data_IF_212051092398
#
_entry.id   IF_212051092398
#
_cell.length_a   1.000
_cell.length_b   1.000
_cell.length_c   1.000
_cell.angle_alpha   90.00
_cell.angle_beta   90.00
_cell.angle_gamma   90.00
#
_symmetry.space_group_name_H-M   'P 1'
#
loop_
_entity.id
_entity.type
_entity.pdbx_description
1 polymer ?
#
# COMPACT_ATOMS: atom_id res chain seq x y z
N UNK A 1 34.48 35.90 -5.68
CA UNK A 1 33.81 35.77 -6.62
C UNK A 1 34.96 34.64 -6.89
N UNK A 2 34.06 33.41 -7.19
CA UNK A 2 34.63 32.02 -7.55
C UNK A 2 33.63 32.02 -8.57
N UNK A 3 34.55 31.41 -9.54
CA UNK A 3 34.35 31.57 -11.24
C UNK A 3 33.93 30.11 -11.12
N UNK A 4 32.07 29.72 -11.88
CA UNK A 4 32.05 28.71 -12.45
C UNK A 4 32.98 28.06 -13.53
N UNK A 5 33.69 27.46 -13.27
CA UNK A 5 34.44 26.42 -13.76
C UNK A 5 33.61 25.38 -14.94
N UNK A 6 33.07 25.77 -16.06
CA UNK A 6 32.44 25.31 -16.73
C UNK A 6 33.06 23.89 -16.95
N UNK A 7 32.75 22.98 -16.75
CA UNK A 7 33.71 21.70 -16.46
C UNK A 7 33.24 20.92 -18.09
N UNK A 8 33.65 21.12 -19.47
CA UNK A 8 33.43 20.47 -20.34
C UNK A 8 33.61 19.06 -20.20
N UNK A 9 32.38 18.46 -20.17
CA UNK A 9 32.54 17.26 -20.61
C UNK A 9 32.93 15.95 -21.92
N UNK A 10 33.92 15.95 -21.76
CA UNK A 10 34.22 15.19 -23.36
C UNK A 10 33.48 13.77 -24.07
N UNK A 11 33.23 13.48 -24.92
CA UNK A 11 32.55 12.44 -25.19
C UNK A 11 33.52 11.29 -25.18
N UNK A 12 33.55 9.99 -24.91
CA UNK A 12 34.30 8.75 -24.70
C UNK A 12 35.19 8.56 -26.28
N UNK A 13 34.67 9.10 -27.25
CA UNK A 13 35.39 9.50 -28.84
C UNK A 13 36.28 10.35 -28.87
N UNK A 14 36.10 11.69 -28.49
CA UNK A 14 37.08 12.68 -28.00
C UNK A 14 37.87 12.50 -27.59
N UNK A 15 37.70 11.79 -26.02
CA UNK A 15 38.59 11.45 -25.12
C UNK A 15 39.99 10.07 -25.48
N UNK A 16 39.24 9.36 -26.77
CA UNK A 16 40.01 8.46 -27.18
C UNK A 16 40.86 9.02 -28.57
N UNK A 17 40.62 10.24 -28.69
CA UNK A 17 41.62 10.71 -29.55
C UNK A 17 43.22 10.94 -29.04
N UNK A 18 42.55 11.97 -28.10
CA UNK A 18 43.72 12.35 -26.98
C UNK A 18 44.94 11.21 -26.38
N UNK A 19 44.16 9.60 -26.60
CA UNK A 19 45.10 8.45 -26.41
C UNK A 19 45.74 7.76 -27.76
N UNK A 20 45.33 7.98 -28.86
CA UNK A 20 45.69 7.25 -30.25
C UNK A 20 47.30 7.29 -30.42
N UNK A 21 47.76 6.02 -30.57
CA UNK A 21 48.93 5.88 -30.90
C UNK A 21 50.07 6.60 -31.58
N UNK A 22 51.14 7.24 -30.77
CA UNK A 22 51.88 7.95 -31.15
C UNK A 22 51.39 9.58 -31.10
N UNK A 23 50.78 9.77 -30.41
CA UNK A 23 50.23 10.87 -29.18
C UNK A 23 50.43 11.20 -28.00
N UNK A 24 51.72 11.90 -27.37
CA UNK A 24 51.80 11.82 -26.40
C UNK A 24 50.50 13.35 -25.16
N UNK A 25 49.55 12.08 -24.74
CA UNK A 25 49.12 12.80 -23.85
C UNK A 25 49.64 13.78 -22.31
N UNK A 26 48.47 14.77 -22.05
CA UNK A 26 49.02 15.77 -21.03
C UNK A 26 48.73 15.46 -20.07
N UNK A 27 49.19 16.50 -18.69
CA UNK A 27 48.22 16.03 -18.01
C UNK A 27 46.68 16.73 -17.65
N UNK A 28 46.03 17.68 -18.48
CA UNK A 28 45.10 18.07 -18.68
C UNK A 28 44.16 17.09 -19.39
N UNK A 29 44.68 15.91 -20.23
CA UNK A 29 43.97 14.75 -20.76
C UNK A 29 43.83 13.90 -20.03
N UNK A 30 45.00 13.54 -18.67
CA UNK A 30 44.63 12.54 -17.68
C UNK A 30 43.71 13.35 -16.80
N UNK A 31 43.66 14.04 -16.24
CA UNK A 31 42.40 14.96 -15.84
C UNK A 31 41.15 14.97 -16.36
N UNK A 32 41.07 14.79 -17.58
CA UNK A 32 39.87 14.58 -18.04
C UNK A 32 39.77 13.21 -18.38
N UNK A 33 40.42 12.34 -18.31
CA UNK A 33 39.89 11.28 -18.19
C UNK A 33 39.61 10.80 -16.69
N UNK A 34 40.24 10.99 -15.62
CA UNK A 34 40.11 10.89 -14.65
C UNK A 34 38.55 11.32 -14.27
N UNK A 35 38.16 12.63 -14.23
CA UNK A 35 36.62 13.30 -14.49
C UNK A 35 35.75 12.61 -14.76
N UNK A 36 35.62 11.94 -15.50
CA UNK A 36 35.30 11.17 -16.75
C UNK A 36 35.04 9.87 -16.10
N UNK A 37 35.22 9.42 -15.31
CA UNK A 37 35.62 8.11 -14.74
C UNK A 37 34.66 8.06 -13.41
N UNK A 38 33.77 7.16 -13.37
CA UNK A 38 32.80 7.10 -12.04
C UNK A 38 33.44 6.90 -10.82
N UNK A 39 34.00 7.76 -10.26
CA UNK A 39 34.51 7.79 -8.82
C UNK A 39 33.36 7.47 -7.68
N UNK A 40 33.72 5.88 -7.37
CA UNK A 40 32.26 4.92 -6.31
C UNK A 40 32.54 5.79 -4.82
N UNK A 41 33.37 6.45 -4.57
CA UNK A 41 33.27 7.65 -3.19
C UNK A 41 32.88 8.83 -3.28
N UNK A 42 33.02 9.70 -4.12
CA UNK A 42 32.76 10.54 -4.05
C UNK A 42 31.29 11.11 -4.68
N UNK A 43 30.95 10.13 -5.99
CA UNK A 43 29.94 10.47 -6.40
C UNK A 43 28.28 10.00 -6.41
N UNK A 44 28.54 9.60 -4.79
CA UNK A 44 27.56 8.90 -4.07
C UNK A 44 26.91 7.75 -4.93
N UNK A 45 27.76 7.27 -5.85
CA UNK A 45 27.18 5.63 -6.51
C UNK A 45 27.92 4.99 -6.33
N UNK A 46 27.78 3.57 -6.13
CA UNK A 46 28.44 2.61 -5.74
C UNK A 46 27.48 1.51 -5.96
N UNK A 47 28.76 0.11 -6.24
CA UNK A 47 27.69 -1.32 -5.87
C UNK A 47 28.75 -1.99 -5.68
N UNK A 48 27.95 -3.19 -4.42
CA UNK A 48 28.96 -3.81 -3.53
C UNK A 48 27.92 -5.02 -3.13
N UNK A 49 28.31 -6.00 -2.90
CA UNK A 49 27.36 -7.54 -2.51
C UNK A 49 26.59 -7.42 -1.36
N UNK A 50 26.73 -6.40 -0.37
CA UNK A 50 26.04 -6.68 0.72
C UNK A 50 24.57 -5.64 0.58
N UNK A 51 24.57 -4.66 0.08
CA UNK A 51 23.42 -3.50 -0.50
C UNK A 51 23.06 -3.20 -1.74
N UNK A 52 23.65 -4.32 -2.55
CA UNK A 52 23.26 -3.67 -4.27
C UNK A 52 23.81 -2.64 -4.59
N UNK A 53 22.76 -1.91 -5.39
CA UNK A 53 23.10 -0.16 -5.83
C UNK A 53 22.76 0.81 -4.83
N UNK A 54 23.89 1.31 -4.48
CA UNK A 54 24.35 2.62 -3.37
C UNK A 54 24.22 3.93 -4.00
N UNK A 55 22.89 4.54 -3.82
CA UNK A 55 22.85 6.01 -4.08
C UNK A 55 22.27 6.93 -2.81
N UNK A 56 23.62 7.64 -2.96
CA UNK A 56 23.39 8.88 -2.05
C UNK A 56 23.34 10.32 -2.83
N UNK A 57 22.45 11.06 -2.39
CA UNK A 57 22.57 12.68 -2.65
C UNK A 57 23.73 12.98 -2.24
N UNK A 58 24.34 14.38 -3.65
CA UNK A 58 25.64 15.27 -3.43
C UNK A 58 25.14 16.34 -2.97
N UNK A 59 26.19 16.52 -1.75
CA UNK A 59 25.81 17.79 -0.90
C UNK A 59 24.61 18.09 0.10
N UNK A 60 23.94 18.87 -0.05
CA UNK A 60 22.52 19.28 0.17
C UNK A 60 21.41 18.81 -1.01
N UNK A 61 21.77 18.24 -1.73
CA UNK A 61 20.59 18.08 -2.56
C UNK A 61 19.40 16.83 -2.01
N UNK A 62 18.11 16.82 -2.52
CA UNK A 62 17.28 15.83 -1.86
C UNK A 62 17.15 14.85 -2.70
N UNK A 63 17.38 14.82 -4.13
CA UNK A 63 17.73 14.27 -5.39
C UNK A 63 18.90 12.82 -5.14
N UNK A 64 17.97 11.89 -5.18
CA UNK A 64 18.56 10.34 -5.83
C UNK A 64 18.87 10.14 -6.94
N UNK A 65 17.46 10.23 -7.47
CA UNK A 65 17.27 9.82 -9.12
C UNK A 65 16.85 10.62 -9.91
N UNK A 66 16.66 10.78 -10.90
CA UNK A 66 16.21 11.86 -11.93
C UNK A 66 16.56 11.41 -13.22
N UNK A 67 15.45 11.13 -13.68
CA UNK A 67 14.78 10.00 -15.49
C UNK A 67 14.37 11.12 -16.28
N UNK A 68 14.87 11.35 -17.80
CA UNK A 68 15.29 11.37 -18.71
C UNK A 68 14.55 10.86 -20.06
N UNK A 69 13.84 11.32 -20.78
CA UNK A 69 13.13 10.60 -21.78
C UNK A 69 14.28 10.67 -22.93
N UNK A 70 15.42 11.68 -22.99
CA UNK A 70 16.53 11.01 -24.22
C UNK A 70 17.69 11.50 -23.48
N UNK A 71 18.71 11.67 -23.60
CA UNK A 71 20.11 11.82 -23.38
C UNK A 71 20.22 13.60 -23.40
N UNK A 72 19.45 13.92 -24.67
CA UNK A 72 19.99 15.59 -24.77
C UNK A 72 18.78 16.59 -24.03
N UNK A 73 17.48 15.80 -22.95
CA UNK A 73 16.49 16.48 -22.53
C UNK A 73 17.59 17.55 -21.36
N UNK A 74 17.10 18.71 -21.45
CA UNK A 74 17.69 19.36 -20.38
C UNK A 74 16.73 19.45 -19.07
N UNK A 75 15.61 18.72 -18.74
CA UNK A 75 15.02 18.53 -18.01
C UNK A 75 14.54 17.00 -17.51
N UNK A 76 14.51 16.85 -16.34
CA UNK A 76 14.07 15.18 -15.94
C UNK A 76 12.42 15.24 -15.65
N UNK A 77 11.95 13.92 -16.17
CA UNK A 77 10.60 13.78 -16.44
C UNK A 77 9.96 13.39 -15.35
N UNK A 78 10.53 13.05 -14.68
CA UNK A 78 10.41 12.18 -13.39
C UNK A 78 11.70 12.27 -12.02
N UNK A 79 11.74 12.09 -10.91
CA UNK A 79 12.52 11.75 -9.90
C UNK A 79 12.05 11.85 -8.81
N UNK A 80 13.00 11.18 -7.78
CA UNK A 80 12.83 10.25 -6.48
C UNK A 80 13.99 10.69 -5.91
N UNK A 81 13.06 11.46 -4.87
CA UNK A 81 13.96 12.20 -3.47
C UNK A 81 13.93 11.97 -2.02
N UNK A 82 14.41 11.77 -1.25
CA UNK A 82 14.67 11.62 -0.04
C UNK A 82 13.44 13.31 0.28
N UNK A 83 13.00 12.50 1.64
CA UNK A 83 12.05 13.44 1.95
C UNK A 83 12.47 13.64 3.44
N UNK A 84 12.87 14.49 4.22
CA UNK A 84 13.18 14.31 5.36
C UNK A 84 12.58 15.67 6.29
N UNK A 85 11.72 15.62 5.93
CA UNK A 85 10.51 16.41 6.49
C UNK A 85 10.01 15.72 8.04
N UNK A 86 8.91 15.45 8.17
CA UNK A 86 8.46 15.06 9.66
C UNK A 86 7.83 13.81 9.96
N UNK A 87 7.82 13.37 9.22
CA UNK A 87 7.66 11.62 8.22
C UNK A 87 8.56 11.81 7.41
N UNK A 88 10.26 11.18 7.60
CA UNK A 88 11.00 10.81 7.19
C UNK A 88 10.94 9.58 6.28
N UNK A 89 11.24 9.79 4.94
CA UNK A 89 10.48 8.93 3.86
C UNK A 89 11.07 9.10 2.51
N UNK A 90 10.33 8.14 1.02
CA UNK A 90 11.10 8.08 -0.03
C UNK A 90 9.55 8.83 -0.99
N UNK A 91 10.15 9.95 -1.77
CA UNK A 91 9.16 11.07 -2.26
C UNK A 91 9.55 10.50 -3.69
N UNK A 92 8.41 9.76 -4.50
CA UNK A 92 8.34 9.80 -6.20
C UNK A 92 7.70 11.15 -6.80
N UNK A 93 7.95 11.75 -7.85
CA UNK A 93 7.09 12.94 -8.24
C UNK A 93 7.46 12.80 -9.52
N UNK A 94 6.48 13.48 -10.64
CA UNK A 94 7.05 13.97 -12.01
C UNK A 94 7.24 14.97 -11.87
N UNK A 95 7.93 15.43 -13.05
CA UNK A 95 8.39 17.03 -12.80
C UNK A 95 7.39 17.93 -13.45
N UNK A 96 6.18 18.24 -12.54
CA UNK A 96 5.59 18.89 -12.91
C UNK A 96 5.18 20.13 -12.23
N UNK A 97 5.02 21.53 -12.52
CA UNK A 97 4.73 22.36 -12.30
C UNK A 97 5.93 22.95 -11.22
N UNK A 98 6.12 23.99 -11.06
CA UNK A 98 6.78 25.08 -9.96
C UNK A 98 5.88 24.97 -8.98
N UNK A 99 4.75 25.17 -8.99
CA UNK A 99 4.07 25.54 -7.77
C UNK A 99 4.44 23.90 -6.77
N UNK A 100 4.34 24.02 -5.62
CA UNK A 100 4.80 23.07 -4.31
C UNK A 100 2.90 22.53 -4.09
N UNK A 101 2.06 23.42 -3.98
CA UNK A 101 0.64 22.41 -3.77
C UNK A 101 0.82 21.18 -5.51
N UNK A 102 0.85 21.69 -6.41
CA UNK A 102 0.04 20.47 -7.28
C UNK A 102 1.81 19.49 -6.99
N UNK A 103 2.80 20.32 -7.03
CA UNK A 103 4.13 18.69 -6.99
C UNK A 103 3.32 17.88 -5.87
N UNK A 104 2.95 18.03 -4.88
CA UNK A 104 2.71 17.27 -3.45
C UNK A 104 1.58 16.06 -4.12
N UNK A 105 0.20 16.99 -4.50
CA UNK A 105 -0.74 15.85 -5.39
C UNK A 105 -0.25 15.07 -6.20
N UNK A 106 0.57 15.19 -7.09
CA UNK A 106 1.41 14.48 -7.89
C UNK A 106 1.84 13.82 -7.63
N UNK A 107 2.85 13.85 -5.92
CA UNK A 107 3.58 12.99 -5.37
C UNK A 107 3.16 11.42 -4.86
N UNK A 108 4.00 10.38 -4.97
CA UNK A 108 3.75 9.27 -4.17
C UNK A 108 4.61 9.09 -3.02
N UNK A 109 4.15 9.00 -1.67
CA UNK A 109 5.33 8.72 -0.54
C UNK A 109 5.35 7.74 0.18
N UNK A 110 6.23 7.15 0.22
CA UNK A 110 6.81 5.38 0.53
C UNK A 110 7.56 5.96 2.04
N UNK A 111 6.97 5.77 3.07
CA UNK A 111 7.14 5.92 4.60
C UNK A 111 8.43 4.99 5.30
N UNK A 112 8.91 5.21 6.00
CA UNK A 112 9.68 4.29 6.73
C UNK A 112 9.13 3.58 7.50
N UNK A 113 7.90 3.36 8.14
CA UNK A 113 6.86 2.74 8.62
C UNK A 113 6.35 1.37 7.78
N UNK A 114 6.77 1.78 6.68
CA UNK A 114 5.91 0.97 5.15
C UNK A 114 4.86 1.20 4.84
N UNK A 115 4.29 2.70 5.44
CA UNK A 115 2.95 2.98 4.57
C UNK A 115 3.19 3.72 3.19
N UNK A 116 2.19 3.60 2.42
CA UNK A 116 2.34 4.76 0.91
C UNK A 116 1.06 5.51 1.17
N UNK A 117 1.64 7.36 0.74
CA UNK A 117 0.85 8.08 0.42
C UNK A 117 0.68 8.05 -1.29
N UNK A 118 -0.78 8.75 -1.86
CA UNK A 118 -0.79 9.30 -3.19
C UNK A 118 -1.65 10.05 -2.66
N UNK A 119 -0.49 10.88 -3.62
CA UNK A 119 -1.25 12.73 -3.50
C UNK A 119 -1.65 13.42 -2.06
N UNK A 120 -0.46 12.54 -1.39
CA UNK A 120 -0.46 13.68 -0.08
C UNK A 120 0.16 12.49 1.10
N UNK A 121 0.79 12.68 1.90
CA UNK A 121 1.49 11.92 2.88
C UNK A 121 0.57 11.38 3.93
N UNK A 122 1.04 9.72 3.88
CA UNK A 122 -0.06 8.56 4.42
C UNK A 122 0.03 9.21 6.61
N UNK A 123 -1.22 9.48 6.66
CA UNK A 123 -1.90 9.35 8.04
C UNK A 123 -1.49 8.29 8.79
N UNK A 124 -0.51 8.18 9.69
CA UNK A 124 -0.24 6.74 10.38
C UNK A 124 -0.90 6.13 10.88
N UNK A 125 -2.56 6.21 10.93
CA UNK A 125 -3.27 5.20 11.50
C UNK A 125 -3.17 3.98 9.83
N UNK A 126 -3.23 4.76 8.83
CA UNK A 126 -3.48 4.19 7.79
C UNK A 126 -2.14 3.18 7.10
N UNK A 127 -2.10 2.23 6.50
CA UNK A 127 -1.02 1.98 5.35
C UNK A 127 -1.14 2.46 4.04
N UNK A 128 -2.30 2.82 3.43
CA UNK A 128 -2.41 3.36 2.27
C UNK A 128 -3.25 4.40 2.29
N UNK A 129 -3.36 5.51 1.94
CA UNK A 129 -3.76 6.79 2.01
C UNK A 129 -3.67 7.54 1.06
N UNK A 130 -5.25 7.60 0.14
CA UNK A 130 -4.83 8.27 -1.14
C UNK A 130 -5.82 9.47 -1.22
N UNK A 131 -5.18 10.63 -1.45
CA UNK A 131 -5.91 11.92 -2.03
C UNK A 131 -6.88 11.89 -3.47
N UNK A 132 -7.92 11.64 -3.42
CA UNK A 132 -8.63 11.02 -5.03
C UNK A 132 -9.11 9.87 -5.01
N UNK A 133 -10.16 9.85 -6.06
CA UNK A 133 -10.83 8.64 -6.49
C UNK A 133 -9.61 7.85 -6.30
N UNK A 134 -10.04 6.03 -6.44
CA UNK A 134 -10.03 4.64 -6.57
C UNK A 134 -10.42 4.10 -7.60
N UNK A 135 -10.43 3.90 -8.17
CA UNK A 135 -10.87 2.69 -9.15
C UNK A 135 -10.04 1.28 -8.70
N UNK A 136 -11.10 0.50 -8.58
CA UNK A 136 -10.84 -0.98 -8.72
C UNK A 136 -11.61 -1.82 -9.26
N UNK A 137 -10.96 -3.12 -9.77
CA UNK A 137 -11.77 -4.27 -10.87
C UNK A 137 -12.53 -5.04 -9.56
N UNK A 138 -12.08 -5.06 -7.53
CA UNK A 138 -12.66 -6.03 -7.06
C UNK A 138 -12.08 -5.12 -5.80
N UNK A 139 -12.74 -6.40 -4.25
CA UNK A 139 -12.07 -5.82 -3.26
C UNK A 139 -12.47 -7.04 -2.11
N UNK A 140 -11.66 -7.65 -1.67
CA UNK A 140 -11.74 -8.77 -0.22
C UNK A 140 -10.80 -8.70 0.61
N UNK A 141 -11.84 -8.65 1.79
CA UNK A 141 -11.28 -8.39 3.24
C UNK A 141 -10.43 -9.58 3.60
N UNK A 142 -9.24 -9.13 3.76
CA UNK A 142 -8.07 -9.90 4.74
C UNK A 142 -7.81 -9.46 6.20
N UNK A 143 -9.18 -9.19 6.85
CA UNK A 143 -9.08 -9.11 8.13
C UNK A 143 -9.75 -10.19 9.00
N UNK A 144 -10.39 -11.48 8.53
CA UNK A 144 -10.59 -12.96 8.74
C UNK A 144 -11.05 -13.52 7.77
N UNK A 145 -11.11 -14.55 7.30
CA UNK A 145 -10.79 -15.81 6.62
C UNK A 145 -11.31 -17.07 7.29
N UNK A 146 -12.33 -17.26 6.50
CA UNK A 146 -12.04 -19.13 7.04
C UNK A 146 -13.15 -19.64 6.46
N UNK A 147 -13.69 -21.25 6.84
CA UNK A 147 -14.58 -21.88 6.84
C UNK A 147 -15.29 -22.70 8.06
N UNK A 148 -16.93 -22.69 8.31
CA UNK A 148 -17.65 -22.77 9.03
C UNK A 148 -18.48 -24.14 8.19
N UNK A 149 -19.23 -25.33 9.12
CA UNK A 149 -20.02 -26.53 8.73
C UNK A 149 -21.51 -25.34 8.30
N UNK A 150 -22.25 -25.61 7.20
CA UNK A 150 -22.99 -25.20 6.37
C UNK A 150 -24.75 -26.45 7.30
N UNK A 151 -24.72 -26.47 8.71
CA UNK A 151 -25.22 -27.59 9.19
C UNK A 151 -26.63 -27.17 9.91
N UNK A 152 -27.14 -25.75 9.19
CA UNK A 152 -28.17 -25.39 10.48
C UNK A 152 -27.66 -24.98 11.71
N UNK A 153 -26.89 -24.85 11.96
CA UNK A 153 -25.90 -24.57 13.70
C UNK A 153 -25.47 -22.75 13.56
N UNK A 154 -25.73 -22.32 14.68
CA UNK A 154 -24.73 -21.16 14.66
C UNK A 154 -23.35 -21.14 14.83
N UNK A 155 -22.39 -21.03 14.13
CA UNK A 155 -20.90 -21.08 14.26
C UNK A 155 -20.37 -19.20 14.74
N UNK A 156 -19.24 -19.16 15.44
CA UNK A 156 -18.74 -17.80 15.59
C UNK A 156 -17.96 -17.75 14.25
N UNK A 157 -17.89 -16.71 14.29
CA UNK A 157 -16.25 -16.29 13.06
C UNK A 157 -15.44 -15.25 13.37
N UNK A 158 -16.16 -14.40 15.00
CA UNK A 158 -15.22 -13.64 15.58
C UNK A 158 -15.53 -13.44 16.41
N UNK A 159 -14.81 -13.43 18.05
CA UNK A 159 -14.95 -13.59 19.15
C UNK A 159 -14.62 -12.63 20.21
N UNK A 160 -14.80 -12.64 21.06
CA UNK A 160 -13.98 -11.97 21.85
C UNK A 160 -13.99 -10.03 21.49
N UNK A 161 -14.91 -10.02 20.96
CA UNK A 161 -15.02 -8.56 20.41
C UNK A 161 -15.21 -7.55 21.90
N UNK A 162 -14.81 -6.22 21.43
CA UNK A 162 -15.65 -5.14 22.62
C UNK A 162 -15.24 -3.90 21.59
N UNK A 163 -15.79 -2.54 22.74
CA UNK A 163 -16.67 -1.46 22.17
C UNK A 163 -17.11 -1.66 21.00
N UNK A 164 -16.83 -0.62 20.14
CA UNK A 164 -17.85 -0.27 18.91
C UNK A 164 -17.02 -0.75 17.69
N UNK A 165 -17.55 -1.98 16.77
CA UNK A 165 -17.12 -2.53 15.47
C UNK A 165 -17.97 -2.30 14.26
N UNK A 166 -17.16 -2.19 13.38
CA UNK A 166 -18.28 -2.44 11.94
C UNK A 166 -16.99 -3.33 10.75
N UNK A 167 -17.84 -4.22 10.41
CA UNK A 167 -17.72 -5.21 9.45
C UNK A 167 -17.87 -5.34 8.17
N UNK A 168 -17.79 -5.60 7.19
CA UNK A 168 -18.26 -5.95 5.89
C UNK A 168 -17.68 -7.62 5.90
N UNK A 169 -19.19 -7.78 5.53
CA UNK A 169 -18.65 -9.97 5.75
C UNK A 169 -19.46 -10.55 4.19
N UNK A 170 -18.57 -11.05 3.38
CA UNK A 170 -18.76 -11.69 2.11
C UNK A 170 -18.59 -13.37 2.65
N UNK A 171 -19.74 -14.07 1.96
CA UNK A 171 -20.28 -15.05 2.42
C UNK A 171 -20.80 -16.18 1.33
N UNK A 172 -19.88 -17.59 0.70
CA UNK A 172 -20.81 -18.25 -0.28
C UNK A 172 -20.62 -19.57 0.67
N UNK A 173 -21.75 -20.58 0.22
CA UNK A 173 -21.94 -21.60 0.70
C UNK A 173 -22.31 -22.57 -0.85
N UNK A 174 -22.24 -23.85 -0.77
CA UNK A 174 -23.11 -24.58 -1.88
C UNK A 174 -22.05 -25.57 -2.20
N UNK A 175 -22.61 -26.84 -2.95
CA UNK A 175 -21.45 -27.78 -3.77
C UNK A 175 -22.38 -27.85 -5.42
N UNK A 176 -21.40 -28.19 -5.92
CA UNK A 176 -21.96 -28.30 -7.32
C UNK A 176 -22.52 -29.64 -7.57
N UNK A 177 -23.57 -29.54 -8.27
CA UNK A 177 -24.71 -30.55 -8.30
C UNK A 177 -26.10 -31.02 -7.33
N UNK A 178 -25.68 -30.06 -5.92
CA UNK A 178 -26.63 -29.93 -4.93
C UNK A 178 -28.21 -29.34 -5.16
N UNK A 179 -27.86 -28.32 -6.18
CA UNK A 179 -29.10 -27.65 -6.20
C UNK A 179 -29.17 -26.32 -5.13
N UNK A 180 -28.35 -26.87 -4.23
CA UNK A 180 -28.42 -25.84 -2.68
C UNK A 180 -27.59 -24.65 -2.97
N UNK A 181 -27.46 -23.40 -3.34
CA UNK A 181 -25.96 -22.08 -3.42
C UNK A 181 -26.91 -21.01 -2.96
N UNK A 182 -25.88 -20.47 -2.09
CA UNK A 182 -25.99 -18.73 -1.23
C UNK A 182 -24.74 -18.13 -1.17
N UNK A 183 -25.26 -16.97 -1.90
CA UNK A 183 -24.02 -15.90 -1.35
C UNK A 183 -24.96 -14.55 -0.61
N UNK A 184 -23.97 -14.51 0.71
CA UNK A 184 -24.76 -13.24 1.00
C UNK A 184 -23.18 -12.18 1.21
N UNK A 185 -24.10 -10.92 0.64
CA UNK A 185 -23.45 -9.37 1.36
C UNK A 185 -24.05 -9.16 2.91
N UNK A 186 -22.80 -9.15 4.13
CA UNK A 186 -23.61 -8.14 5.12
C UNK A 186 -22.74 -6.91 5.49
N UNK A 187 -23.33 -6.11 6.12
CA UNK A 187 -22.89 -4.78 7.28
C UNK A 187 -23.24 -5.09 8.33
N UNK A 188 -22.23 -5.69 9.83
CA UNK A 188 -22.84 -5.58 10.56
C UNK A 188 -22.32 -4.35 11.29
N UNK A 189 -23.11 -3.74 12.20
CA UNK A 189 -22.82 -2.97 12.84
C UNK A 189 -22.95 -3.49 14.34
N UNK A 190 -22.11 -2.54 15.54
CA UNK A 190 -22.33 -3.10 17.07
C UNK A 190 -21.69 -1.79 17.57
N UNK A 191 -22.38 -1.37 18.58
CA UNK A 191 -21.67 -0.18 19.89
C UNK A 191 -22.35 -1.03 20.99
N UNK A 192 -21.04 -2.10 20.64
CA UNK A 192 -21.46 -2.76 22.26
C UNK A 192 -21.96 -3.92 22.15
N UNK A 193 -21.94 -4.86 22.74
CA UNK A 193 -22.79 -6.46 22.58
C UNK A 193 -24.48 -5.94 22.98
N UNK A 194 -25.11 -6.78 23.08
CA UNK A 194 -26.39 -6.31 23.35
C UNK A 194 -28.18 -6.70 22.19
N UNK A 195 -28.69 -5.88 22.71
CA UNK A 195 -30.19 -6.06 21.56
C UNK A 195 -30.30 -5.17 20.81
N UNK A 196 -29.46 -4.04 21.17
CA UNK A 196 -29.71 -2.91 19.64
C UNK A 196 -28.47 -2.78 18.39
N UNK A 197 -27.72 -4.14 18.14
CA UNK A 197 -26.98 -4.23 17.18
C UNK A 197 -27.28 -4.60 15.61
N UNK A 198 -26.92 -3.71 14.73
CA UNK A 198 -27.45 -4.25 13.81
C UNK A 198 -27.00 -4.63 12.78
N UNK A 199 -27.90 -5.88 12.17
CA UNK A 199 -27.01 -6.32 11.08
C UNK A 199 -28.03 -5.76 9.64
N UNK A 200 -27.36 -5.43 8.81
CA UNK A 200 -28.22 -5.26 7.07
C UNK A 200 -27.38 -6.22 5.93
N UNK A 201 -28.18 -7.20 5.93
CA UNK A 201 -27.46 -8.65 5.25
C UNK A 201 -28.30 -8.56 3.78
N UNK A 202 -27.81 -8.68 2.37
CA UNK A 202 -28.64 -9.31 1.27
C UNK A 202 -28.45 -10.19 0.88
N UNK A 203 -28.80 -11.25 0.21
CA UNK A 203 -28.74 -13.11 0.15
C UNK A 203 -28.92 -12.99 -0.51
N UNK A 204 -28.67 -13.75 -2.06
CA UNK A 204 -28.88 -14.49 -2.97
C UNK A 204 -28.58 -15.79 -2.57
N UNK A 205 -29.96 -17.04 -2.92
CA UNK A 205 -29.76 -17.61 -2.98
C UNK A 205 -30.56 -18.77 -4.40
N UNK A 206 -30.01 -20.12 -4.80
CA UNK A 206 -30.57 -20.50 -5.12
C UNK A 206 -31.47 -22.00 -5.18
N UNK A 207 -32.33 -22.17 -5.37
CA UNK A 207 -33.10 -23.37 -4.94
C UNK A 207 -34.45 -22.92 -3.77
N UNK A 208 -34.80 -23.25 -2.86
CA UNK A 208 -35.49 -22.81 -2.03
C UNK A 208 -34.98 -21.56 -1.26
N UNK A 209 -35.99 -20.77 -0.45
CA UNK A 209 -35.57 -19.36 0.37
C UNK A 209 -34.97 -19.81 1.60
N UNK A 210 -35.16 -21.33 2.13
CA UNK A 210 -34.47 -21.89 2.89
C UNK A 210 -33.26 -21.96 3.12
N UNK A 211 -32.52 -21.99 1.65
CA UNK A 211 -31.41 -22.00 1.60
C UNK A 211 -29.94 -20.61 1.67
N UNK A 212 -31.00 -20.02 2.20
CA UNK A 212 -30.07 -18.69 3.03
C UNK A 212 -29.44 -18.81 3.93
N UNK A 213 -27.77 -17.79 3.91
CA UNK A 213 -26.90 -17.69 4.90
C UNK A 213 -27.38 -16.74 6.01
N UNK A 214 -27.65 -16.31 7.07
CA UNK A 214 -28.01 -15.56 7.93
C UNK A 214 -26.68 -15.39 9.03
N UNK A 215 -26.50 -14.20 9.59
CA UNK A 215 -25.75 -13.63 10.60
C UNK A 215 -26.23 -13.10 12.20
N UNK A 216 -25.89 -13.28 12.82
CA UNK A 216 -26.72 -12.59 14.19
C UNK A 216 -24.99 -12.30 15.33
N UNK A 217 -25.51 -10.85 16.09
CA UNK A 217 -24.68 -10.94 17.35
C UNK A 217 -25.22 -11.34 18.27
N UNK A 218 -24.12 -11.78 19.05
CA UNK A 218 -24.29 -12.86 20.55
C UNK A 218 -23.53 -12.48 21.38
N UNK A 219 -23.95 -12.10 22.64
CA UNK A 219 -23.07 -11.80 23.75
C UNK A 219 -23.40 -10.32 24.61
N UNK A 220 -23.01 -10.96 25.68
CA UNK A 220 -23.46 -9.13 26.49
C UNK A 220 -22.66 -7.82 25.79
N UNK A 221 -22.70 -6.75 26.72
CA UNK A 221 -21.96 -5.70 26.65
C UNK A 221 -20.38 -6.19 25.94
N UNK A 222 -19.79 -6.85 26.95
CA UNK A 222 -18.16 -6.90 26.11
C UNK A 222 -18.34 -8.70 26.01
N UNK A 223 -16.62 -8.88 25.18
CA UNK A 223 -17.21 -9.97 24.78
C UNK A 223 -17.98 -10.87 23.67
N UNK A 224 -18.36 -9.95 22.70
CA UNK A 224 -19.61 -10.52 22.27
C UNK A 224 -18.50 -11.09 20.79
N UNK A 225 -19.84 -11.94 20.18
CA UNK A 225 -19.44 -12.78 18.85
C UNK A 225 -20.79 -12.46 17.80
N UNK A 226 -19.67 -11.87 16.72
CA UNK A 226 -20.62 -12.45 15.21
C UNK A 226 -20.64 -13.74 15.23
N UNK A 227 -21.71 -14.19 14.68
CA UNK A 227 -21.85 -15.68 14.42
C UNK A 227 -22.83 -15.67 12.80
N UNK A 228 -22.47 -16.71 11.95
CA UNK A 228 -23.00 -16.77 11.32
C UNK A 228 -24.02 -18.89 10.74
N UNK A 229 -24.99 -18.89 9.81
CA UNK A 229 -25.51 -20.01 9.97
C UNK A 229 -26.02 -20.25 8.43
N UNK A 230 -26.25 -21.21 7.89
CA UNK A 230 -27.52 -21.62 7.35
C UNK A 230 -28.56 -21.73 7.21
N UNK A 231 -29.61 -21.62 6.92
CA UNK A 231 -31.11 -21.80 7.44
C UNK A 231 -31.67 -23.20 6.74
N UNK A 232 -30.90 -24.17 6.50
CA UNK A 232 -30.90 -25.26 6.02
C UNK A 232 -29.85 -25.98 6.24
N UNK A 233 -29.56 -27.79 6.11
CA UNK A 233 -28.29 -28.32 6.42
C UNK A 233 -28.54 -28.64 5.13
N UNK A 234 -26.82 -27.99 4.53
CA UNK A 234 -26.81 -28.51 3.03
C UNK A 234 -26.10 -29.93 2.70
N UNK A 235 -25.75 -30.56 3.65
CA UNK A 235 -25.51 -31.99 3.94
C UNK A 235 -23.63 -32.06 4.28
N UNK A 236 -23.25 -33.55 4.73
CA UNK A 236 -21.99 -33.62 4.88
C UNK A 236 -21.15 -33.00 4.17
N UNK A 237 -19.67 -32.52 4.69
CA UNK A 237 -19.03 -31.88 3.70
C UNK A 237 -19.16 -30.53 3.07
N UNK A 238 -20.09 -29.56 3.21
CA UNK A 238 -20.65 -28.66 3.04
C UNK A 238 -20.48 -27.43 3.59
N UNK A 239 -19.65 -26.34 3.02
CA UNK A 239 -18.97 -25.79 4.15
C UNK A 239 -19.74 -24.19 3.95
N UNK A 240 -19.72 -23.23 4.59
CA UNK A 240 -19.98 -21.55 4.64
C UNK A 240 -18.37 -21.25 4.37
N UNK A 241 -17.73 -20.57 3.14
CA UNK A 241 -16.81 -19.92 3.34
C UNK A 241 -17.12 -18.12 3.06
N UNK A 242 -16.51 -17.67 3.87
CA UNK A 242 -16.18 -16.15 4.38
C UNK A 242 -14.93 -15.37 4.37
N UNK A 243 -15.13 -14.00 4.20
CA UNK A 243 -14.15 -12.94 3.65
C UNK A 243 -14.68 -11.85 4.86
N UNK A 244 -14.01 -11.57 5.84
CA UNK A 244 -14.50 -10.21 6.58
C UNK A 244 -13.43 -8.92 6.39
N UNK A 245 -14.26 -7.92 6.49
CA UNK A 245 -13.82 -6.90 6.09
C UNK A 245 -13.66 -5.90 7.77
N UNK A 246 -12.52 -4.87 8.20
CA UNK A 246 -12.75 -4.54 9.03
C UNK A 246 -13.36 -2.82 8.55
N UNK A 247 -14.35 -2.47 8.84
CA UNK A 247 -14.63 -1.25 8.72
C UNK A 247 -14.11 -0.26 9.82
N UNK A 248 -14.15 -0.75 10.99
CA UNK A 248 -14.00 0.60 11.72
C UNK A 248 -13.35 -0.57 12.85
N UNK A 249 -12.42 0.70 13.60
CA UNK A 249 -11.27 -0.03 14.75
C UNK A 249 -10.75 1.56 15.89
N UNK A 250 -11.70 1.33 17.01
CA UNK A 250 -11.62 2.47 17.56
C UNK A 250 -10.52 2.63 18.35
N UNK A 251 -9.66 1.10 18.63
CA UNK A 251 -8.24 1.59 19.17
C UNK A 251 -7.44 2.13 18.47
N UNK A 252 -7.67 2.06 17.04
CA UNK A 252 -6.79 3.07 15.55
C UNK A 252 -7.37 4.00 15.32
N UNK A 253 -8.59 4.74 15.57
CA UNK A 253 -9.27 5.94 15.55
C UNK A 253 -9.30 6.75 16.29
N UNK A 254 -10.18 6.70 17.19
CA UNK A 254 -10.42 7.21 18.73
C UNK A 254 -9.17 7.82 19.68
N UNK A 255 -9.53 8.60 20.16
CA UNK A 255 -8.45 8.76 21.44
C UNK A 255 -8.39 8.13 22.34
N UNK A 256 -7.93 8.28 23.34
CA UNK A 256 -7.89 6.88 24.51
C UNK A 256 -9.12 6.80 25.73
N UNK A 257 -9.40 8.25 25.67
CA UNK A 257 -10.60 8.84 26.81
C UNK A 257 -12.12 8.58 26.15
N UNK A 258 -12.06 8.16 24.61
CA UNK A 258 -13.55 7.88 24.45
C UNK A 258 -13.91 6.02 24.56
N UNK A 259 -13.22 5.17 25.12
CA UNK A 259 -13.07 3.87 25.32
C UNK A 259 -12.06 3.68 26.30
N UNK A 260 -12.49 4.15 27.91
CA UNK A 260 -12.17 3.52 29.42
C UNK A 260 -11.91 2.14 29.56
N UNK A 261 -11.17 1.74 30.37
CA UNK A 261 -10.92 -0.05 30.53
C UNK A 261 -11.87 -0.32 31.45
#
# INVERSE_FOLDING_TARGET
>A
MDAQQNKKVYGREELKQYFRNGIMPTENHFGHLIDSTINKQEDGFSKDEDNGLRVSSLGNSKRLVSFYRAIDDLEPFFRMEKDEQELPGFRLQPNSSKDKATQQENSFFFHMNGSMGIGKKCDPRYKVDINGFTGMQGRMGTFKEGTVPADNKWHSVLEDLDYCQAFEVMARTGKTGTGKIAIMHATALSAFGGAHNKIRQSCAYYGFCWNKIKMRWKGGTHKYALQIRTNSNYGPGVDIYYNITRLWCDEKIMPKEYYQH
#
